data_IF_485395167230
#
_entry.id   IF_485395167230
#
_cell.length_a   1.000
_cell.length_b   1.000
_cell.length_c   1.000
_cell.angle_alpha   90.00
_cell.angle_beta   90.00
_cell.angle_gamma   90.00
#
_symmetry.space_group_name_H-M   'P 1'
#
loop_
_entity.id
_entity.type
_entity.pdbx_description
1 polymer ?
#
# COMPACT_ATOMS: atom_id res chain seq x y z
N UNK A 1 -3.41 -22.78 -6.46
CA UNK A 1 -2.35 -21.75 -5.25
C UNK A 1 -2.90 -20.65 -5.31
N UNK A 2 -3.03 -19.63 -4.15
CA UNK A 2 -3.82 -18.52 -4.13
C UNK A 2 -2.97 -17.68 -4.99
N UNK A 3 -3.58 -16.75 -6.04
CA UNK A 3 -2.99 -16.07 -6.94
C UNK A 3 -2.33 -14.36 -6.17
N UNK A 4 -1.90 -13.99 -6.89
CA UNK A 4 -1.96 -12.13 -6.26
C UNK A 4 -3.27 -11.48 -6.59
N UNK A 5 -3.99 -11.79 -7.50
CA UNK A 5 -5.04 -11.30 -7.90
C UNK A 5 -6.60 -11.63 -6.83
N UNK A 6 -6.19 -12.70 -6.27
CA UNK A 6 -7.38 -13.28 -5.00
C UNK A 6 -6.85 -11.95 -3.99
N UNK A 7 -6.19 -11.28 -3.76
CA UNK A 7 -5.73 -10.79 -2.58
C UNK A 7 -6.80 -9.98 -1.33
N UNK A 8 -7.23 -9.37 -2.04
CA UNK A 8 -8.82 -8.71 -1.36
C UNK A 8 -9.82 -9.56 -1.33
N UNK A 9 -10.07 -10.41 -1.84
CA UNK A 9 -11.21 -11.58 -1.64
C UNK A 9 -10.46 -12.56 -0.37
N UNK A 10 -9.18 -12.71 -0.39
CA UNK A 10 -8.42 -13.27 1.00
C UNK A 10 -8.23 -12.49 2.17
N UNK A 11 -8.08 -11.07 1.88
CA UNK A 11 -8.61 -10.39 3.17
C UNK A 11 -10.18 -10.52 3.50
N UNK A 12 -10.89 -10.06 2.84
CA UNK A 12 -12.24 -10.03 3.10
C UNK A 12 -13.03 -11.53 3.95
N UNK A 13 -12.40 -12.48 3.04
CA UNK A 13 -12.92 -13.92 4.09
C UNK A 13 -11.66 -13.73 5.16
N UNK A 14 -10.79 -13.77 5.53
CA UNK A 14 -9.99 -13.70 6.68
C UNK A 14 -10.64 -13.18 7.41
N UNK A 15 -11.17 -11.74 7.16
CA UNK A 15 -11.68 -10.80 8.44
C UNK A 15 -13.04 -10.99 8.77
N UNK A 16 -13.47 -11.80 7.81
CA UNK A 16 -15.10 -12.35 8.50
C UNK A 16 -14.75 -13.37 9.19
N UNK A 17 -13.93 -14.50 8.52
CA UNK A 17 -13.93 -15.54 9.46
C UNK A 17 -13.36 -15.34 10.91
N UNK A 18 -12.31 -14.59 11.16
CA UNK A 18 -11.99 -14.01 12.70
C UNK A 18 -13.46 -13.46 13.47
N UNK A 19 -14.82 -13.65 13.27
CA UNK A 19 -15.59 -12.82 14.15
C UNK A 19 -15.51 -12.33 15.31
N UNK A 20 -14.80 -10.77 14.32
CA UNK A 20 -14.18 -9.71 15.27
C UNK A 20 -15.26 -8.65 15.07
N UNK A 21 -15.29 -7.77 15.87
CA UNK A 21 -16.47 -6.49 15.70
C UNK A 21 -15.96 -5.94 14.34
N UNK A 22 -14.87 -5.86 13.20
CA UNK A 22 -14.79 -5.75 12.44
C UNK A 22 -15.79 -6.35 11.26
N UNK A 23 -16.11 -7.90 11.75
CA UNK A 23 -16.50 -8.48 10.77
C UNK A 23 -18.00 -8.53 10.18
N UNK A 24 -18.73 -7.93 10.76
CA UNK A 24 -19.92 -7.15 10.05
C UNK A 24 -19.81 -6.15 8.92
N UNK A 25 -19.11 -5.20 9.45
CA UNK A 25 -18.81 -4.58 8.09
C UNK A 25 -18.21 -4.99 6.97
N UNK A 26 -17.24 -5.87 6.90
CA UNK A 26 -16.55 -6.37 5.60
C UNK A 26 -17.47 -6.95 4.50
N UNK A 27 -16.79 -6.25 3.00
CA UNK A 27 -17.92 -6.77 2.27
C UNK A 27 -17.05 -7.07 1.08
N UNK A 28 -17.15 -8.15 0.34
CA UNK A 28 -16.84 -8.42 -1.09
C UNK A 28 -16.15 -7.86 -2.00
N UNK A 29 -15.09 -7.53 -2.04
CA UNK A 29 -14.49 -6.46 -3.07
C UNK A 29 -14.40 -6.91 -4.60
N UNK A 30 -16.19 -7.24 -4.97
CA UNK A 30 -16.07 -7.79 -6.00
C UNK A 30 -15.71 -6.81 -7.00
N UNK A 31 -14.90 -7.19 -8.25
CA UNK A 31 -14.49 -5.94 -9.12
C UNK A 31 -13.49 -5.04 -8.76
N UNK A 32 -13.32 -5.08 -7.75
CA UNK A 32 -11.67 -4.11 -7.72
C UNK A 32 -10.57 -4.90 -7.57
N UNK A 33 -9.73 -4.52 -8.36
CA UNK A 33 -8.05 -4.48 -8.80
C UNK A 33 -7.33 -4.56 -7.94
N UNK A 34 -6.49 -5.59 -7.08
CA UNK A 34 -5.61 -5.35 -6.30
C UNK A 34 -4.03 -4.69 -6.61
N UNK A 35 -4.07 -3.82 -7.61
CA UNK A 35 -3.37 -3.34 -8.30
C UNK A 35 -1.92 -3.12 -7.41
N UNK A 36 -1.53 -2.43 -6.40
CA UNK A 36 -0.76 -2.34 -5.69
C UNK A 36 0.00 -3.98 -5.23
N UNK A 37 -0.90 -4.55 -4.86
CA UNK A 37 -0.75 -5.99 -4.07
C UNK A 37 0.19 -6.85 -5.37
N UNK A 38 -0.28 -6.96 -6.90
CA UNK A 38 0.12 -7.49 -7.87
C UNK A 38 1.36 -6.74 -8.15
N UNK A 39 1.34 -5.27 -8.13
CA UNK A 39 2.69 -4.25 -8.40
C UNK A 39 4.13 -5.17 -7.80
N UNK A 40 3.61 -5.12 -6.22
CA UNK A 40 4.53 -6.23 -5.08
C UNK A 40 4.80 -6.93 -5.40
N UNK A 41 3.78 -8.13 -5.92
CA UNK A 41 3.99 -9.48 -6.24
C UNK A 41 5.17 -10.26 -7.44
N UNK A 42 5.30 -9.00 -7.96
CA UNK A 42 6.19 -9.27 -9.44
C UNK A 42 7.55 -8.83 -9.04
N UNK A 43 8.15 -8.14 -7.87
CA UNK A 43 8.94 -7.78 -7.65
C UNK A 43 10.43 -9.58 -7.28
N UNK A 44 11.20 -9.18 -7.94
CA UNK A 44 12.14 -10.30 -7.37
C UNK A 44 12.08 -10.94 -5.73
N UNK A 45 12.05 -10.10 -4.87
CA UNK A 45 11.83 -10.51 -3.16
C UNK A 45 10.68 -11.07 -3.15
N UNK A 46 9.78 -10.88 -4.06
CA UNK A 46 8.02 -11.59 -3.90
C UNK A 46 8.25 -13.06 -4.38
N UNK A 47 9.44 -13.38 -5.15
CA UNK A 47 9.15 -14.61 -6.47
C UNK A 47 9.02 -16.12 -5.37
N UNK A 48 9.09 -15.83 -4.00
CA UNK A 48 8.94 -17.12 -3.16
C UNK A 48 7.67 -17.23 -2.29
N UNK A 49 7.55 -16.19 -2.67
CA UNK A 49 5.53 -15.81 -2.04
C UNK A 49 4.94 -14.58 -2.27
N UNK A 50 4.88 -14.92 -3.74
CA UNK A 50 3.96 -13.53 -4.49
C UNK A 50 2.59 -13.36 -3.84
N UNK A 51 1.79 -14.34 -3.59
CA UNK A 51 0.56 -13.69 -3.29
C UNK A 51 0.63 -13.34 -1.77
N UNK A 52 1.46 -13.66 -0.80
CA UNK A 52 1.49 -13.18 0.14
C UNK A 52 2.04 -11.47 0.46
N UNK A 53 2.83 -11.13 -0.55
CA UNK A 53 2.73 -9.87 -0.75
C UNK A 53 2.14 -9.25 -1.18
N UNK A 54 1.26 -9.36 -2.06
CA UNK A 54 0.04 -9.11 -2.36
C UNK A 54 -1.04 -9.18 -1.04
N UNK A 55 -0.96 -10.09 -0.20
CA UNK A 55 -1.99 -9.86 1.01
C UNK A 55 -1.80 -8.83 1.71
N UNK A 56 -0.39 -8.89 1.94
CA UNK A 56 0.40 -7.87 3.09
C UNK A 56 -0.27 -6.21 2.60
N UNK A 57 0.37 -6.00 1.15
CA UNK A 57 0.15 -4.67 0.78
C UNK A 57 -1.18 -4.29 0.95
N UNK A 58 -1.89 -4.76 0.31
CA UNK A 58 -3.57 -4.36 0.34
C UNK A 58 -4.27 -4.35 1.75
N UNK A 59 -3.83 -5.63 2.27
CA UNK A 59 -3.96 -5.28 3.61
C UNK A 59 -3.54 -3.37 4.73
N UNK A 60 -2.16 -3.07 4.27
CA UNK A 60 -1.86 -1.76 4.71
C UNK A 60 -2.42 -0.93 3.86
N UNK A 61 -2.74 -0.77 2.61
CA UNK A 61 -3.72 0.08 1.87
C UNK A 61 -5.27 -0.20 1.95
N UNK A 62 -5.96 -0.84 2.58
CA UNK A 62 -7.18 -1.10 3.47
C UNK A 62 -6.75 -0.32 4.57
N UNK A 63 -6.30 -0.45 5.59
CA UNK A 63 -5.61 0.19 6.52
C UNK A 63 -5.70 1.61 6.63
N UNK A 64 -4.59 1.81 5.91
CA UNK A 64 -4.40 3.35 5.33
C UNK A 64 -6.12 4.42 4.85
N UNK A 65 -6.57 3.33 3.46
CA UNK A 65 -7.50 4.24 3.48
C UNK A 65 -9.05 4.23 4.58
N UNK A 66 -9.03 3.33 5.51
CA UNK A 66 -9.57 3.51 7.06
C UNK A 66 -9.44 4.13 7.55
N UNK A 67 -7.90 4.93 7.33
CA UNK A 67 -7.26 6.28 8.34
C UNK A 67 -7.68 7.23 7.73
N UNK A 68 -7.84 7.50 6.32
CA UNK A 68 -8.08 8.54 5.50
C UNK A 68 -9.00 9.00 4.20
N UNK A 69 -9.25 8.15 4.40
CA UNK A 69 -10.46 7.94 2.95
C UNK A 69 -11.49 6.88 3.45
N UNK A 70 -12.12 6.53 1.89
CA UNK A 70 -13.04 5.21 2.31
C UNK A 70 -12.24 4.16 2.05
N UNK A 71 -13.24 3.36 3.20
CA UNK A 71 -12.22 1.36 2.79
C UNK A 71 -12.70 0.60 1.55
N UNK A 72 -12.04 -0.21 1.42
CA UNK A 72 -13.12 -0.88 0.17
C UNK A 72 -13.25 -2.30 0.54
N UNK A 73 -12.50 -2.89 1.37
CA UNK A 73 -13.26 -4.45 2.37
C UNK A 73 -14.15 -3.72 3.18
N UNK A 74 -13.86 -3.42 3.98
CA UNK A 74 -14.46 -2.76 5.57
C UNK A 74 -15.42 -1.71 5.37
N UNK A 75 -16.47 -1.73 5.06
CA UNK A 75 -17.21 -0.49 4.97
C UNK A 75 -18.26 -0.26 5.72
N UNK A 76 -18.99 0.91 6.27
CA UNK A 76 -19.62 1.21 6.50
C UNK A 76 -19.58 1.26 8.54
N UNK A 77 -18.06 1.30 8.71
CA UNK A 77 -18.30 1.01 9.78
C UNK A 77 -17.97 2.82 10.51
N UNK A 78 -18.10 3.16 11.39
CA UNK A 78 -18.63 4.25 12.01
C UNK A 78 -16.57 4.81 12.12
N UNK A 79 -16.98 5.85 12.45
CA UNK A 79 -14.97 6.64 12.35
C UNK A 79 -14.20 5.78 13.57
N UNK A 80 -14.65 6.03 14.31
CA UNK A 80 -14.17 5.17 16.03
C UNK A 80 -13.44 3.59 15.16
N UNK A 81 -14.22 3.03 14.78
CA UNK A 81 -13.87 1.58 14.29
C UNK A 81 -13.14 1.37 13.27
N UNK A 82 -13.53 1.97 12.00
CA UNK A 82 -13.22 2.24 11.01
C UNK A 82 -11.09 2.47 11.75
N UNK A 83 -10.86 3.57 12.39
CA UNK A 83 -9.76 4.12 12.67
C UNK A 83 -9.03 2.92 13.66
N UNK A 84 -9.97 2.31 14.28
CA UNK A 84 -9.23 0.91 15.16
C UNK A 84 -8.61 -0.03 13.97
N UNK A 85 -9.94 -0.42 13.21
CA UNK A 85 -9.94 -1.37 11.94
C UNK A 85 -8.37 -0.86 11.20
N UNK A 86 -8.01 0.06 11.12
CA UNK A 86 -7.30 0.78 10.46
C UNK A 86 -5.59 0.13 11.24
N UNK A 87 -5.23 0.56 12.33
CA UNK A 87 -4.77 0.09 13.49
C UNK A 87 -4.23 -1.84 13.39
N UNK A 88 -4.95 -2.08 13.39
CA UNK A 88 -5.39 -3.69 12.96
C UNK A 88 -4.50 -3.97 11.64
N UNK A 89 -5.40 -3.65 10.67
CA UNK A 89 -4.72 -4.13 9.53
C UNK A 89 -3.35 -3.76 8.96
N UNK A 90 -2.84 -2.51 9.55
CA UNK A 90 -1.77 -2.24 9.59
C UNK A 90 -0.82 -3.56 10.14
N UNK A 91 -1.29 -3.66 11.46
CA UNK A 91 -0.25 -4.73 12.26
C UNK A 91 -0.36 -5.86 11.32
N UNK A 92 -1.61 -6.26 11.28
CA UNK A 92 -1.82 -7.50 10.44
C UNK A 92 -0.30 -7.87 9.26
N UNK A 93 -0.46 -6.90 8.02
CA UNK A 93 0.21 -6.45 7.09
C UNK A 93 1.88 -6.64 7.88
N UNK A 94 2.09 -5.91 8.63
CA UNK A 94 3.59 -5.70 9.37
C UNK A 94 3.88 -7.10 9.75
N UNK A 95 3.19 -8.31 10.68
CA UNK A 95 3.08 -9.17 11.29
C UNK A 95 3.24 -10.29 9.91
N UNK A 96 2.37 -10.29 9.30
CA UNK A 96 2.37 -11.00 8.25
C UNK A 96 3.89 -11.42 7.51
N UNK A 97 4.72 -10.10 6.97
CA UNK A 97 5.40 -9.58 6.35
C UNK A 97 6.88 -9.77 7.50
N UNK A 98 6.58 -9.60 8.56
CA UNK A 98 7.78 -10.33 9.64
C UNK A 98 7.71 -11.44 9.72
N UNK A 99 6.85 -12.11 9.93
CA UNK A 99 6.58 -13.95 9.69
C UNK A 99 7.30 -14.53 8.17
N UNK A 100 7.28 -13.58 7.26
CA UNK A 100 8.34 -13.95 5.66
C UNK A 100 10.02 -13.96 6.23
N UNK A 101 9.93 -13.50 7.38
CA UNK A 101 11.67 -12.72 7.51
C UNK A 101 12.06 -11.67 6.90
N UNK A 102 11.17 -11.02 6.13
CA UNK A 102 11.61 -9.94 5.43
C UNK A 102 11.69 -8.53 6.44
N UNK A 103 12.77 -8.21 7.00
CA UNK A 103 12.79 -7.01 7.71
C UNK A 103 12.88 -5.61 6.66
N UNK A 104 14.06 -5.90 5.97
CA UNK A 104 14.08 -4.33 5.05
C UNK A 104 12.52 -3.95 4.69
N UNK A 105 11.50 -4.93 3.73
CA UNK A 105 10.13 -4.87 3.48
C UNK A 105 8.84 -3.97 4.79
N UNK A 106 9.48 -4.73 6.01
CA UNK A 106 8.87 -4.75 7.21
C UNK A 106 9.41 -2.45 7.08
N UNK A 107 10.64 -2.73 7.68
CA UNK A 107 11.18 -0.87 7.30
C UNK A 107 10.17 -0.52 6.60
N UNK A 108 10.21 -0.43 5.15
CA UNK A 108 9.77 -0.09 3.92
C UNK A 108 8.53 0.58 4.44
N UNK A 109 7.34 -0.57 4.89
CA UNK A 109 6.10 -0.43 4.99
C UNK A 109 5.57 0.74 5.96
N UNK A 110 6.47 0.50 7.09
CA UNK A 110 6.87 1.42 8.61
C UNK A 110 7.00 2.84 8.08
N UNK A 111 7.85 3.02 7.19
CA UNK A 111 8.25 4.23 6.81
C UNK A 111 7.21 5.14 5.81
N UNK A 112 6.61 3.96 4.93
CA UNK A 112 5.64 4.45 4.13
C UNK A 112 4.22 5.05 5.03
N UNK A 113 3.59 3.98 6.27
CA UNK A 113 2.75 4.52 6.73
C UNK A 113 3.15 5.56 7.67
N UNK A 114 4.67 6.10 8.18
CA UNK A 114 4.93 7.29 8.85
C UNK A 114 4.79 8.39 8.03
N UNK A 115 5.38 8.14 6.83
CA UNK A 115 5.39 9.53 5.49
C UNK A 115 4.08 9.74 5.68
N UNK A 116 3.02 8.73 5.22
CA UNK A 116 1.79 9.10 4.52
C UNK A 116 0.95 9.91 5.85
N UNK A 117 1.00 9.26 7.16
CA UNK A 117 0.45 10.12 8.13
C UNK A 117 1.09 11.67 8.48
N UNK A 118 2.82 11.96 8.28
CA UNK A 118 3.40 13.32 7.94
C UNK A 118 2.52 13.92 6.72
N UNK A 119 2.00 13.65 5.83
CA UNK A 119 1.47 14.16 4.61
C UNK A 119 0.41 14.95 5.31
N UNK A 120 -0.26 13.93 5.60
CA UNK A 120 -1.51 14.15 6.15
C UNK A 120 -2.19 15.17 7.43
N UNK A 121 -0.67 14.92 8.10
CA UNK A 121 -0.55 15.98 9.73
C UNK A 121 -0.30 17.18 9.14
N UNK A 122 -0.03 17.60 7.93
CA UNK A 122 0.47 18.89 7.72
C UNK A 122 -0.09 20.43 7.03
N UNK A 123 -0.46 20.58 7.91
CA UNK A 123 -2.06 21.86 7.40
C UNK A 123 -2.01 22.99 6.57
N UNK A 124 -0.33 22.82 5.98
CA UNK A 124 0.25 24.40 5.10
C UNK A 124 0.13 23.57 4.01
N UNK A 125 -0.15 21.98 3.60
CA UNK A 125 0.13 21.16 2.51
C UNK A 125 -0.96 21.35 1.55
N UNK A 126 -1.14 22.02 0.49
CA UNK A 126 -2.27 22.03 0.04
C UNK A 126 -2.50 20.54 -0.76
N UNK A 127 -4.16 20.59 -0.56
CA UNK A 127 -4.56 19.24 -0.98
C UNK A 127 -4.15 18.57 -2.06
N UNK A 128 -4.14 19.20 -3.32
CA UNK A 128 -3.20 18.62 -4.73
C UNK A 128 -2.35 18.06 -4.47
N UNK A 129 -1.08 18.96 -3.52
CA UNK A 129 0.22 18.43 -3.84
C UNK A 129 0.42 17.25 -2.75
N UNK A 130 -0.45 17.05 -1.49
CA UNK A 130 -0.63 15.92 -0.95
C UNK A 130 -0.86 14.65 -1.36
N UNK A 131 -2.17 14.78 -2.28
CA UNK A 131 -2.68 13.96 -3.52
C UNK A 131 -1.66 13.14 -4.54
N UNK A 132 -0.94 14.10 -4.77
CA UNK A 132 -0.03 13.64 -6.34
C UNK A 132 1.27 13.27 -4.91
N UNK A 133 1.74 13.82 -3.66
CA UNK A 133 2.96 13.30 -3.06
C UNK A 133 2.18 11.58 -2.30
N UNK A 134 1.35 11.31 -2.06
CA UNK A 134 0.59 9.97 -1.37
C UNK A 134 0.83 8.98 -2.18
N UNK A 135 0.08 9.71 -3.88
CA UNK A 135 -0.11 8.78 -4.53
C UNK A 135 1.53 7.66 -4.99
N UNK A 136 2.47 8.92 -5.54
CA UNK A 136 3.70 8.53 -6.30
C UNK A 136 4.41 7.75 -4.65
N UNK A 137 4.48 8.24 -3.10
CA UNK A 137 5.17 7.64 -2.50
C UNK A 137 4.40 6.19 -1.88
N UNK A 138 3.00 5.69 -2.49
CA UNK A 138 2.56 4.14 -2.58
C UNK A 138 2.88 3.35 -3.51
N UNK A 139 3.28 3.99 -4.56
CA UNK A 139 3.77 3.32 -5.81
C UNK A 139 5.11 3.19 -5.89
N UNK A 140 5.65 3.90 -4.79
CA UNK A 140 7.32 4.15 -5.11
C UNK A 140 7.74 2.98 -3.92
N UNK A 141 6.70 2.72 -2.74
CA UNK A 141 7.28 2.15 -1.51
C UNK A 141 6.46 0.48 -2.02
N UNK A 142 5.59 0.74 -2.54
CA UNK A 142 4.86 -1.12 -2.81
C UNK A 142 6.36 -1.65 -4.09
N UNK A 143 6.42 -0.97 -4.86
CA UNK A 143 7.95 -1.35 -5.63
C UNK A 143 8.97 -1.60 -5.04
N UNK A 144 9.44 -0.74 -4.04
CA UNK A 144 10.81 -0.97 -3.46
C UNK A 144 10.12 -2.79 -2.40
N UNK A 145 9.13 -2.51 -2.11
CA UNK A 145 8.91 -3.76 -0.94
C UNK A 145 8.61 -4.66 -1.68
N UNK A 146 8.10 -4.98 -2.71
CA UNK A 146 8.45 -6.41 -3.67
C UNK A 146 10.00 -6.13 -4.51
N UNK A 147 10.55 -5.45 -4.72
CA UNK A 147 11.44 -5.48 -5.74
C UNK A 147 13.03 -5.32 -4.95
N UNK A 148 12.79 -4.91 -3.86
CA UNK A 148 14.34 -3.98 -3.24
C UNK A 148 14.53 -2.58 -3.14
N UNK A 149 15.34 -2.55 -2.03
CA UNK A 149 15.74 -0.99 -2.32
C UNK A 149 16.32 -0.51 -3.38
N UNK A 150 16.25 1.11 -3.69
CA UNK A 150 16.62 1.66 -4.70
C UNK A 150 16.57 2.92 -4.21
N UNK A 151 17.63 3.54 -4.55
CA UNK A 151 18.23 5.00 -4.31
C UNK A 151 17.69 5.84 -4.68
N UNK A 152 17.10 5.96 -5.71
CA UNK A 152 16.00 7.01 -6.23
C UNK A 152 14.57 6.97 -5.06
N UNK A 153 14.03 6.57 -5.06
CA UNK A 153 13.08 5.89 -3.49
C UNK A 153 13.82 6.71 -2.10
N UNK A 154 15.11 6.41 -2.31
CA UNK A 154 15.69 6.90 -1.00
C UNK A 154 15.29 8.36 -0.81
N UNK A 155 16.35 8.81 -2.14
CA UNK A 155 16.03 10.66 -2.47
C UNK A 155 14.65 10.77 -2.39
N UNK A 156 13.71 10.53 -2.84
CA UNK A 156 12.18 10.50 -2.83
C UNK A 156 11.94 10.71 -1.48
N UNK A 157 11.97 9.82 -0.54
CA UNK A 157 11.58 10.06 1.36
C UNK A 157 12.48 11.13 1.93
N UNK A 158 13.98 11.18 1.52
CA UNK A 158 14.30 12.60 2.47
C UNK A 158 14.06 14.01 1.50
N UNK A 159 13.50 13.79 0.28
CA UNK A 159 12.74 15.25 -0.44
C UNK A 159 11.86 15.16 0.28
N UNK A 160 11.06 14.64 0.55
CA UNK A 160 9.52 14.24 0.88
C UNK A 160 9.58 14.79 2.28
N UNK A 161 10.57 14.26 3.35
CA UNK A 161 10.88 14.74 4.66
C UNK A 161 11.07 16.10 4.68
N UNK A 162 12.08 16.77 4.23
CA UNK A 162 12.59 18.23 3.58
C UNK A 162 11.44 18.95 3.36
N UNK A 163 10.29 18.93 2.98
CA UNK A 163 9.26 19.68 2.45
C UNK A 163 9.57 19.65 0.94
N UNK A 164 10.06 19.14 0.04
CA UNK A 164 10.77 19.75 -1.01
C UNK A 164 9.10 19.12 -1.84
N UNK A 165 8.69 20.24 -3.02
CA UNK A 165 7.61 20.28 -3.95
C UNK A 165 8.21 19.19 -4.64
N UNK A 166 9.18 18.64 -5.33
CA UNK A 166 10.04 18.06 -5.88
C UNK A 166 10.08 16.58 -6.28
N UNK A 167 9.43 16.42 -5.02
CA UNK A 167 9.01 14.45 -4.04
C UNK A 167 8.73 13.99 -4.92
N UNK A 168 7.08 14.40 -5.31
CA UNK A 168 6.56 13.59 -5.90
C UNK A 168 6.88 13.27 -7.13
N UNK A 169 7.86 13.74 -8.33
CA UNK A 169 8.45 14.02 -9.37
C UNK A 169 9.28 13.21 -9.21
N UNK A 170 10.40 12.91 -8.18
CA UNK A 170 11.45 12.16 -7.92
C UNK A 170 10.80 10.46 -7.50
N UNK A 171 9.42 10.41 -7.51
CA UNK A 171 9.04 9.20 -6.83
C UNK A 171 8.48 8.56 -7.69
N UNK A 172 7.86 9.55 -9.06
CA UNK A 172 7.34 9.19 -10.21
C UNK A 172 8.52 9.10 -11.48
N UNK A 173 9.79 9.15 -11.42
CA UNK A 173 10.67 8.91 -12.45
C UNK A 173 11.33 7.92 -11.83
N UNK A 174 11.67 7.47 -10.49
CA UNK A 174 11.92 6.42 -9.88
C UNK A 174 11.34 5.23 -9.99
N UNK A 175 9.51 5.39 -9.65
CA UNK A 175 9.06 4.16 -10.46
C UNK A 175 9.25 3.79 -11.97
N UNK A 176 9.25 4.55 -12.64
CA UNK A 176 9.07 4.81 -14.05
C UNK A 176 10.10 3.94 -14.49
N UNK A 177 11.60 4.72 -14.09
CA UNK A 177 12.47 4.13 -14.47
C UNK A 177 13.20 2.47 -13.93
N UNK A 178 12.35 2.40 -12.60
CA UNK A 178 12.47 0.85 -11.63
C UNK A 178 11.50 -0.25 -12.68
N UNK A 179 10.41 0.55 -13.07
CA UNK A 179 9.24 -0.90 -13.41
C UNK A 179 10.06 -1.06 -14.72
N UNK A 180 10.53 -0.18 -15.72
CA UNK A 180 11.02 -0.01 -17.25
C UNK A 180 12.26 -0.92 -17.47
N UNK A 181 12.88 -1.05 -16.23
CA UNK A 181 14.25 -2.01 -15.76
C UNK A 181 13.63 -3.45 -15.42
N UNK A 182 12.57 -3.44 -15.20
CA UNK A 182 11.71 -5.08 -14.80
C UNK A 182 11.07 -5.31 -15.47
N UNK A 183 10.58 -4.41 -16.32
CA UNK A 183 9.03 -4.79 -17.64
C UNK A 183 8.14 -5.49 -16.87
N UNK A 184 7.29 -4.37 -15.97
CA UNK A 184 6.38 -3.73 -15.39
C UNK A 184 5.31 -2.45 -15.72
N UNK A 185 5.77 -2.42 -16.42
CA UNK A 185 4.99 -1.57 -17.17
C UNK A 185 3.11 -1.70 -17.37
N UNK A 186 2.73 -2.84 -17.03
CA UNK A 186 1.42 -3.21 -17.44
C UNK A 186 0.96 -2.94 -15.56
N UNK A 187 1.65 -3.21 -15.36
CA UNK A 187 1.46 -3.65 -13.49
C UNK A 187 1.36 -2.33 -12.58
N UNK A 188 2.09 -2.07 -13.40
CA UNK A 188 2.31 0.00 -13.05
C UNK A 188 1.18 0.36 -13.60
N UNK A 189 0.35 0.30 -14.60
CA UNK A 189 -0.90 0.62 -14.97
C UNK A 189 -1.87 0.60 -13.91
N UNK A 190 -2.04 -0.86 -13.81
CA UNK A 190 -2.43 -1.02 -12.82
C UNK A 190 -2.85 -0.95 -11.75
N UNK A 191 -1.93 -0.76 -10.93
CA UNK A 191 -1.79 0.44 -9.57
C UNK A 191 -1.92 1.57 -10.16
N UNK A 192 -1.60 2.15 -10.86
CA UNK A 192 -1.98 3.58 -10.54
C UNK A 192 -3.46 3.71 -10.72
N UNK A 193 -4.30 2.82 -11.62
CA UNK A 193 -5.58 2.64 -11.31
C UNK A 193 -6.26 2.58 -10.83
N UNK A 194 -5.89 1.82 -9.39
CA UNK A 194 -6.39 0.94 -8.18
C UNK A 194 -6.66 2.04 -6.97
N UNK A 195 -5.09 3.23 -7.40
CA UNK A 195 -5.07 4.57 -6.40
C UNK A 195 -6.26 5.46 -7.26
N UNK A 196 -6.20 5.54 -8.03
CA UNK A 196 -7.07 6.77 -8.75
C UNK A 196 -9.00 6.62 -8.52
N UNK A 197 -8.88 5.30 -8.89
CA UNK A 197 -10.34 4.34 -8.68
C UNK A 197 -10.95 4.09 -7.00
N UNK A 198 -9.81 4.10 -5.62
CA UNK A 198 -10.52 4.80 -4.50
C UNK A 198 -10.89 5.55 -3.56
#
# INVERSE_FOLDING_TARGET
>A
MAEPADALRELAASLRDEGSVISPHVREPDQLDPGLGQLAARGERAAGAPHAYALIVESVREGYLLHYAGGRVVVGADRDLALLAGDYLYALGLERLARLGDLDAVRELSDLITLSAQVHGEPDRGADRAARELSALWLASTLVVGAGADRRHERGKSALRAGDVSAAAMFGEAVRERCDELGLGDELGRAVDSINCA
#
